data_IF_064573882527
#
_entry.id   IF_064573882527
#
_cell.length_a   1.000
_cell.length_b   1.000
_cell.length_c   1.000
_cell.angle_alpha   90.00
_cell.angle_beta   90.00
_cell.angle_gamma   90.00
#
_symmetry.space_group_name_H-M   'P 1'
#
loop_
_entity.id
_entity.type
_entity.pdbx_description
1 polymer ?
#
# COMPACT_ATOMS: atom_id res chain seq x y z
N UNK A 1 7.89 -18.75 -11.10
CA UNK A 1 6.26 -18.65 -11.61
C UNK A 1 5.95 -17.04 -11.73
N UNK A 2 5.79 -16.57 -10.87
CA UNK A 2 5.78 -14.93 -10.99
C UNK A 2 6.18 -14.21 -12.13
N UNK A 3 7.62 -14.50 -12.22
CA UNK A 3 8.35 -14.00 -13.01
C UNK A 3 8.10 -13.77 -14.76
N UNK A 4 7.50 -15.31 -14.81
CA UNK A 4 7.27 -15.71 -16.24
C UNK A 4 5.56 -15.15 -16.38
N UNK A 5 4.96 -14.56 -15.15
CA UNK A 5 3.58 -13.90 -15.40
C UNK A 5 3.81 -12.61 -15.56
N UNK A 6 5.22 -11.75 -15.01
CA UNK A 6 5.25 -10.52 -15.14
C UNK A 6 6.01 -10.34 -17.42
N UNK A 7 7.01 -11.25 -17.17
CA UNK A 7 7.34 -11.28 -18.64
C UNK A 7 5.84 -11.14 -19.52
N UNK A 8 5.32 -12.71 -18.88
CA UNK A 8 3.68 -12.21 -20.39
C UNK A 8 2.80 -11.19 -20.09
N UNK A 9 2.81 -10.55 -18.40
CA UNK A 9 2.63 -9.13 -18.42
C UNK A 9 2.67 -8.22 -19.89
N UNK A 10 4.25 -8.07 -19.43
CA UNK A 10 5.01 -7.55 -20.01
C UNK A 10 4.95 -7.59 -21.92
N UNK A 11 4.41 -8.73 -22.01
CA UNK A 11 4.54 -9.09 -23.87
C UNK A 11 2.78 -9.00 -23.93
N UNK A 12 1.52 -9.23 -23.00
CA UNK A 12 0.79 -8.74 -22.90
C UNK A 12 0.02 -7.36 -23.68
N UNK A 13 0.86 -6.34 -22.49
CA UNK A 13 1.42 -5.04 -22.69
C UNK A 13 2.11 -4.55 -24.05
N UNK A 14 2.74 -5.41 -24.80
CA UNK A 14 3.42 -5.12 -25.95
C UNK A 14 2.32 -5.63 -27.02
N UNK A 15 1.88 -6.42 -26.94
CA UNK A 15 0.78 -6.88 -27.55
C UNK A 15 -0.58 -6.03 -27.89
N UNK A 16 -1.08 -5.66 -26.51
CA UNK A 16 -2.45 -4.83 -26.45
C UNK A 16 -1.87 -3.95 -26.73
N UNK A 17 -0.66 -2.94 -26.81
CA UNK A 17 -0.21 -1.99 -27.68
C UNK A 17 -0.42 -2.26 -29.01
N UNK A 18 0.31 -2.85 -29.78
CA UNK A 18 -0.02 -3.43 -31.06
C UNK A 18 -1.32 -3.24 -31.34
N UNK A 19 -2.42 -3.99 -30.63
CA UNK A 19 -3.87 -4.65 -31.11
C UNK A 19 -4.22 -3.17 -30.66
N UNK A 20 -4.15 -2.20 -29.76
CA UNK A 20 -5.13 -0.85 -29.69
C UNK A 20 -4.62 0.11 -30.37
N UNK A 21 -3.77 -0.37 -31.10
CA UNK A 21 -3.54 0.67 -32.45
C UNK A 21 -4.20 0.73 -33.44
N UNK A 22 -5.74 0.21 -33.48
CA UNK A 22 -6.86 -0.09 -34.26
C UNK A 22 -7.77 0.17 -33.70
N UNK A 23 -8.11 0.93 -32.46
CA UNK A 23 -9.46 1.85 -31.58
C UNK A 23 -9.35 2.88 -30.78
N UNK A 24 -10.04 3.51 -30.68
CA UNK A 24 -9.98 4.44 -29.74
C UNK A 24 -10.71 4.29 -28.32
N UNK A 25 -9.84 4.59 -27.57
CA UNK A 25 -9.38 5.62 -26.04
C UNK A 25 -8.83 5.30 -25.57
N UNK A 26 -7.70 6.61 -25.66
CA UNK A 26 -6.79 7.57 -24.37
C UNK A 26 -5.39 6.09 -23.69
N UNK A 27 -4.59 5.70 -24.79
CA UNK A 27 -3.38 5.49 -24.60
C UNK A 27 -2.44 7.15 -23.35
N UNK A 28 -2.20 6.59 -22.52
CA UNK A 28 -1.10 7.55 -21.64
C UNK A 28 -0.30 7.99 -23.23
N UNK A 29 -0.39 8.67 -23.83
CA UNK A 29 0.44 9.41 -25.31
C UNK A 29 1.77 10.02 -24.32
N UNK A 30 2.83 9.57 -24.11
CA UNK A 30 4.08 10.32 -23.42
C UNK A 30 4.54 11.21 -24.81
N UNK A 31 4.45 12.42 -24.88
CA UNK A 31 4.93 12.79 -25.94
C UNK A 31 6.52 13.85 -25.00
N UNK A 32 7.41 12.82 -25.41
CA UNK A 32 8.54 12.35 -24.76
C UNK A 32 9.79 13.64 -26.11
N UNK A 33 9.54 14.30 -26.68
CA UNK A 33 9.99 15.22 -27.64
C UNK A 33 11.43 14.81 -28.13
N UNK A 34 12.55 15.95 -27.89
CA UNK A 34 13.34 15.57 -28.10
C UNK A 34 14.52 14.45 -27.24
N UNK A 35 13.94 13.84 -26.22
CA UNK A 35 14.42 13.05 -25.46
C UNK A 35 14.04 11.42 -25.53
N UNK A 36 12.96 11.16 -26.76
CA UNK A 36 11.63 10.24 -26.89
C UNK A 36 12.91 9.27 -27.52
N UNK A 37 14.29 9.33 -28.27
CA UNK A 37 15.17 8.44 -28.71
C UNK A 37 16.25 7.49 -27.38
N UNK A 38 16.39 8.94 -26.29
CA UNK A 38 17.22 8.44 -25.47
C UNK A 38 16.61 7.60 -24.34
N UNK A 39 15.27 7.90 -24.28
CA UNK A 39 14.18 7.17 -23.70
C UNK A 39 13.82 6.05 -23.73
N UNK A 40 14.06 5.39 -24.90
CA UNK A 40 13.55 4.62 -25.83
C UNK A 40 14.81 3.49 -25.33
N UNK A 41 15.84 4.24 -26.20
CA UNK A 41 17.47 3.49 -26.17
C UNK A 41 17.65 2.81 -24.67
N UNK A 42 17.50 3.98 -23.47
CA UNK A 42 17.23 3.24 -22.31
C UNK A 42 16.52 2.20 -21.93
N UNK A 43 15.65 2.22 -21.97
CA UNK A 43 14.27 1.22 -21.92
C UNK A 43 14.80 -0.21 -22.62
N UNK A 44 15.28 0.22 -24.20
CA UNK A 44 15.36 -1.26 -24.37
C UNK A 44 16.76 -1.71 -23.81
N UNK A 45 17.73 -1.00 -23.22
CA UNK A 45 19.20 -1.53 -22.28
C UNK A 45 18.56 -2.42 -20.92
N UNK A 46 17.20 -1.43 -20.14
CA UNK A 46 16.82 -2.28 -19.03
C UNK A 46 16.17 -3.40 -19.04
N UNK A 47 15.59 -3.78 -20.97
CA UNK A 47 14.70 -5.13 -21.07
C UNK A 47 16.47 -6.00 -21.15
N UNK A 48 17.67 -5.48 -21.80
CA UNK A 48 18.74 -6.31 -22.23
C UNK A 48 19.00 -6.81 -20.83
N UNK A 49 19.11 -5.88 -20.00
CA UNK A 49 19.55 -5.63 -18.38
C UNK A 49 18.46 -6.89 -17.61
N UNK A 50 17.49 -7.09 -17.33
CA UNK A 50 16.40 -7.76 -17.13
C UNK A 50 16.02 -6.55 -15.79
N UNK A 51 16.20 -5.21 -15.47
CA UNK A 51 15.91 -4.53 -14.66
C UNK A 51 14.88 -4.69 -13.79
N UNK A 52 13.91 -4.82 -14.67
CA UNK A 52 12.33 -5.06 -13.84
C UNK A 52 12.40 -6.26 -13.52
N UNK A 53 12.52 -7.41 -14.11
CA UNK A 53 12.99 -8.77 -12.92
C UNK A 53 14.16 -8.54 -11.67
N UNK A 54 14.66 -7.98 -12.11
CA UNK A 54 15.83 -7.89 -11.20
C UNK A 54 15.06 -6.90 -9.85
N UNK A 55 14.93 -5.91 -10.26
CA UNK A 55 13.73 -5.27 -9.17
C UNK A 55 12.64 -5.67 -8.39
N UNK A 56 11.89 -6.77 -9.00
CA UNK A 56 10.75 -7.29 -8.32
C UNK A 56 11.76 -8.72 -7.71
N UNK A 57 12.80 -8.90 -7.50
CA UNK A 57 13.70 -10.07 -6.49
C UNK A 57 14.40 -9.37 -5.50
N UNK A 58 14.20 -7.86 -5.58
CA UNK A 58 15.01 -7.00 -4.41
C UNK A 58 16.22 -7.17 -5.03
N UNK A 59 16.79 -7.16 -5.87
CA UNK A 59 18.43 -7.47 -6.31
C UNK A 59 19.17 -6.09 -6.05
N UNK A 60 20.42 -6.40 -4.97
CA UNK A 60 20.67 -5.30 -4.44
C UNK A 60 22.01 -4.32 -5.25
N UNK A 61 21.86 -5.05 -6.66
CA UNK A 61 23.17 -5.02 -7.33
C UNK A 61 22.06 -3.91 -8.65
N UNK A 62 21.12 -3.63 -8.42
CA UNK A 62 20.97 -2.14 -9.06
C UNK A 62 20.85 -1.11 -8.22
N UNK A 63 21.28 -0.82 -7.33
CA UNK A 63 21.81 0.16 -6.58
C UNK A 63 23.29 0.26 -5.63
N UNK A 64 23.97 -0.18 -6.55
CA UNK A 64 25.60 -0.14 -6.47
C UNK A 64 26.15 0.51 -5.29
N UNK A 65 25.67 1.39 -4.62
CA UNK A 65 25.77 2.74 -4.06
C UNK A 65 25.01 2.42 -2.74
N UNK A 66 24.05 1.63 -2.45
CA UNK A 66 23.32 1.57 -1.39
C UNK A 66 23.65 0.31 -0.52
N UNK A 67 23.30 -0.02 0.90
CA UNK A 67 23.46 -0.80 2.01
C UNK A 67 22.81 -1.82 1.38
N UNK A 68 22.88 -3.63 0.94
CA UNK A 68 21.67 -4.10 0.52
C UNK A 68 20.96 -4.43 1.73
N UNK A 69 20.90 -3.91 2.88
CA UNK A 69 20.10 -4.56 3.73
C UNK A 69 18.83 -3.02 3.76
N UNK A 70 19.36 -1.96 3.86
CA UNK A 70 18.56 -0.77 3.07
C UNK A 70 17.70 -1.15 2.09
N UNK A 71 18.06 -1.59 0.70
CA UNK A 71 17.50 -2.07 -0.66
C UNK A 71 16.45 -3.00 -0.11
N UNK A 72 16.48 -3.99 0.84
CA UNK A 72 15.21 -5.07 1.18
C UNK A 72 14.17 -4.21 2.02
N UNK A 73 14.95 -3.42 2.72
CA UNK A 73 13.58 -2.76 3.21
C UNK A 73 13.08 -2.02 3.24
N UNK A 74 13.50 -1.09 1.93
CA UNK A 74 12.75 -0.34 1.36
C UNK A 74 11.95 -0.73 -0.04
N UNK A 75 12.07 -1.82 -0.07
CA UNK A 75 11.80 -2.94 -1.46
C UNK A 75 10.86 -3.50 -0.64
N UNK A 76 10.40 -3.99 0.54
CA UNK A 76 9.36 -5.09 1.17
C UNK A 76 7.85 -4.63 1.04
N UNK A 77 7.69 -3.77 0.18
CA UNK A 77 6.27 -3.43 -0.27
C UNK A 77 5.84 -3.91 -1.33
N UNK A 78 6.82 -4.56 -2.20
CA UNK A 78 6.62 -5.10 -3.64
C UNK A 78 6.14 -6.90 -3.25
N UNK A 79 6.01 -6.98 -2.09
CA UNK A 79 5.78 -8.46 -1.32
C UNK A 79 4.74 -8.21 -0.79
N UNK A 80 4.05 -7.35 -0.21
CA UNK A 80 3.15 -7.00 0.72
C UNK A 80 1.71 -7.43 0.27
N UNK A 81 1.03 -7.10 -1.25
CA UNK A 81 0.04 -8.12 -1.13
C UNK A 81 -0.09 -9.50 -1.06
N UNK A 82 1.00 -10.33 -1.61
CA UNK A 82 0.95 -11.74 -1.09
C UNK A 82 0.92 -11.91 0.61
N UNK A 83 1.72 -11.29 1.07
CA UNK A 83 2.09 -11.52 2.54
C UNK A 83 0.71 -10.71 3.18
N UNK A 84 0.24 -10.00 2.92
CA UNK A 84 -0.91 -9.92 3.59
C UNK A 84 -2.19 -10.60 3.17
N UNK A 85 -2.42 -11.42 1.76
CA UNK A 85 -3.24 -12.32 1.20
C UNK A 85 -3.37 -13.46 1.83
N UNK A 86 -2.05 -13.99 2.70
CA UNK A 86 -2.16 -14.77 4.12
C UNK A 86 -2.61 -14.21 5.27
N UNK A 87 -2.85 -12.89 5.74
CA UNK A 87 -3.06 -12.66 6.90
C UNK A 87 -4.74 -11.99 6.64
N UNK A 88 -5.06 -11.87 5.81
CA UNK A 88 -6.60 -11.99 5.30
C UNK A 88 -7.44 -12.75 6.51
N UNK A 89 -7.42 -14.15 6.66
CA UNK A 89 -8.09 -14.51 7.39
C UNK A 89 -8.21 -14.37 8.58
N UNK A 90 -7.07 -14.15 9.27
CA UNK A 90 -6.69 -13.60 10.69
C UNK A 90 -7.17 -12.41 10.78
N UNK A 91 -7.69 -11.48 9.95
CA UNK A 91 -7.89 -9.84 10.37
C UNK A 91 -9.46 -10.07 9.94
N UNK A 92 -10.06 -10.92 9.29
CA UNK A 92 -11.60 -11.72 8.80
C UNK A 92 -12.12 -11.53 10.14
N UNK A 93 -11.49 -12.87 10.93
CA UNK A 93 -11.83 -13.14 12.06
C UNK A 93 -11.91 -12.73 13.22
N UNK A 94 -10.71 -11.74 13.42
CA UNK A 94 -10.46 -10.48 14.37
C UNK A 94 -11.20 -9.40 14.13
N UNK A 95 -12.15 -8.85 13.13
CA UNK A 95 -13.65 -7.99 12.44
C UNK A 95 -14.49 -8.92 13.17
N UNK A 96 -15.02 -10.22 12.78
CA UNK A 96 -16.08 -10.56 12.99
C UNK A 96 -16.64 -10.58 14.70
N UNK A 97 -15.17 -10.98 15.55
CA UNK A 97 -15.91 -11.15 16.91
C UNK A 97 -15.74 -9.75 17.25
N UNK A 98 -15.21 -9.04 16.34
CA UNK A 98 -15.69 -7.24 17.02
C UNK A 98 -16.91 -6.97 16.88
N UNK A 99 -17.45 -7.59 15.58
CA UNK A 99 -19.24 -7.36 15.44
C UNK A 99 -19.45 -7.78 16.12
N UNK A 100 -19.55 -9.53 16.39
CA UNK A 100 -20.02 -10.50 17.77
C UNK A 100 -20.45 -9.36 18.74
N UNK A 101 -19.46 -9.10 19.30
CA UNK A 101 -19.19 -8.31 20.81
C UNK A 101 -19.73 -7.00 20.73
N UNK A 102 -20.24 -7.00 19.20
CA UNK A 102 -21.31 -5.49 19.64
C UNK A 102 -20.55 -4.33 19.78
N UNK A 103 -19.37 -3.88 19.73
CA UNK A 103 -18.71 -2.81 18.89
C UNK A 103 -19.35 -2.00 18.02
N UNK A 104 -19.59 -0.54 18.15
CA UNK A 104 -19.99 0.23 17.41
C UNK A 104 -19.40 1.45 16.86
N UNK A 105 -17.98 1.89 17.71
CA UNK A 105 -16.93 2.61 17.65
C UNK A 105 -14.87 2.03 17.44
N UNK A 106 -14.48 2.37 16.72
CA UNK A 106 -13.13 2.56 17.29
C UNK A 106 -12.33 3.17 16.62
N UNK A 107 -11.69 3.83 17.74
CA UNK A 107 -10.45 5.08 17.88
C UNK A 107 -9.19 4.48 17.48
N UNK A 108 -8.82 4.71 16.60
CA UNK A 108 -7.20 4.48 16.25
C UNK A 108 -6.31 5.39 17.06
N UNK A 109 -5.42 5.52 17.83
CA UNK A 109 -4.40 5.91 19.00
C UNK A 109 -3.12 5.99 18.08
N UNK A 110 -2.66 7.02 16.95
CA UNK A 110 -1.83 6.66 16.27
C UNK A 110 -1.18 8.43 16.33
N UNK A 111 0.48 7.85 15.94
CA UNK A 111 0.95 9.69 15.96
C UNK A 111 1.37 9.35 14.16
N UNK A 112 1.22 10.78 13.94
CA UNK A 112 2.09 10.34 12.11
C UNK A 112 1.43 9.65 11.04
N UNK A 113 2.28 9.38 10.16
CA UNK A 113 2.22 8.30 9.08
C UNK A 113 1.44 7.18 9.12
N UNK A 114 1.27 6.80 10.55
CA UNK A 114 0.17 5.89 10.65
C UNK A 114 -1.09 6.39 11.14
N UNK A 115 -1.26 7.41 11.17
CA UNK A 115 -2.85 8.10 11.28
C UNK A 115 -3.69 8.85 9.89
N UNK A 116 -2.94 8.95 9.18
CA UNK A 116 -2.96 9.93 7.94
C UNK A 116 -3.19 8.85 7.11
N UNK A 117 -2.98 7.60 7.10
CA UNK A 117 -4.08 6.44 5.83
C UNK A 117 -5.01 5.89 5.97
N UNK A 118 -5.14 5.69 7.69
CA UNK A 118 -6.60 5.60 8.14
C UNK A 118 -7.72 6.52 8.28
N UNK A 119 -7.19 7.98 8.37
CA UNK A 119 -7.70 8.72 7.99
C UNK A 119 -8.34 9.05 6.74
N UNK A 120 -7.14 8.84 5.66
CA UNK A 120 -8.44 9.12 4.47
C UNK A 120 -9.03 8.08 3.89
N UNK A 121 -8.72 6.86 4.08
CA UNK A 121 -9.16 5.53 4.27
C UNK A 121 -11.54 5.62 4.90
N UNK A 122 -10.76 6.48 6.24
CA UNK A 122 -12.13 6.77 6.83
C UNK A 122 -12.98 7.24 6.41
N UNK A 123 -12.69 8.38 5.61
CA UNK A 123 -13.32 9.83 4.26
C UNK A 123 -13.44 9.24 3.45
N UNK A 124 -13.39 8.67 2.76
CA UNK A 124 -13.23 7.69 1.14
C UNK A 124 -14.26 6.55 1.09
N UNK A 125 -14.01 6.03 2.18
CA UNK A 125 -14.82 4.58 2.48
C UNK A 125 -15.92 4.75 3.17
N UNK A 126 -17.23 3.91 2.90
CA UNK A 126 -18.16 4.21 3.93
C UNK A 126 -17.94 3.37 4.46
N UNK A 127 -18.29 3.42 6.12
CA UNK A 127 -18.44 2.37 6.94
C UNK A 127 -19.98 1.45 6.55
N UNK A 128 -19.89 0.36 6.24
CA UNK A 128 -21.03 -1.16 6.13
C UNK A 128 -21.70 -0.77 7.33
N UNK A 129 -23.03 -1.11 6.69
CA UNK A 129 -23.75 -1.55 7.77
C UNK A 129 -23.39 -3.07 8.93
N UNK A 130 -23.63 -2.64 10.15
CA UNK A 130 -23.25 -3.36 11.06
C UNK A 130 -21.43 -3.84 11.21
N UNK A 131 -20.47 -2.50 10.69
CA UNK A 131 -19.57 -2.75 11.28
C UNK A 131 -19.22 -1.27 12.22
N UNK A 132 -18.25 -0.96 13.16
CA UNK A 132 -18.16 -0.48 13.98
C UNK A 132 -17.56 0.82 12.80
N UNK A 133 -17.98 2.33 13.50
CA UNK A 133 -17.06 3.29 12.99
C UNK A 133 -16.00 3.71 13.32
N UNK A 134 -15.00 3.97 12.58
CA UNK A 134 -13.74 4.64 12.66
C UNK A 134 -13.31 6.00 12.99
N UNK A 135 -12.44 6.06 14.17
CA UNK A 135 -11.93 7.94 14.44
C UNK A 135 -10.69 7.82 14.34
N UNK A 136 -10.03 8.29 13.52
CA UNK A 136 -8.66 8.34 14.46
C UNK A 136 -8.13 9.91 14.98
N UNK A 137 -7.69 9.89 15.94
CA UNK A 137 -7.06 10.19 17.07
C UNK A 137 -5.40 10.33 17.21
N UNK A 138 -5.05 11.16 16.27
CA UNK A 138 -3.97 11.85 15.92
C UNK A 138 -3.07 12.93 17.00
N UNK A 139 -3.34 12.79 18.25
CA UNK A 139 -3.02 14.12 19.34
C UNK A 139 -2.91 13.20 20.83
N UNK A 140 -1.60 13.51 21.41
CA UNK A 140 -1.79 13.25 22.58
C UNK A 140 -2.08 14.38 23.70
N UNK A 141 -2.67 15.25 23.13
CA UNK A 141 -3.30 16.60 23.74
C UNK A 141 -4.10 16.27 24.50
N UNK A 142 -4.13 16.48 26.29
CA UNK A 142 -5.36 15.70 27.20
C UNK A 142 -6.19 16.03 26.89
N UNK A 143 -6.63 17.46 26.21
CA UNK A 143 -7.97 17.71 25.89
C UNK A 143 -8.80 17.06 24.67
N UNK A 144 -8.31 16.65 23.35
CA UNK A 144 -8.23 16.35 22.68
C UNK A 144 -8.62 14.86 23.37
N UNK A 145 -7.88 13.91 24.42
CA UNK A 145 -7.71 12.44 24.74
C UNK A 145 -9.83 12.77 25.46
N UNK A 146 -9.47 13.69 26.32
CA UNK A 146 -10.85 13.65 27.05
C UNK A 146 -11.96 14.41 26.67
N UNK A 147 -11.73 15.05 24.82
CA UNK A 147 -13.01 14.84 24.12
C UNK A 147 -13.64 13.86 23.81
N UNK A 148 -12.65 12.83 23.22
CA UNK A 148 -12.73 11.42 22.54
C UNK A 148 -13.83 11.10 23.81
N UNK A 149 -13.05 10.79 24.96
CA UNK A 149 -13.33 10.21 25.98
C UNK A 149 -14.96 10.37 26.82
N UNK A 150 -15.08 11.69 26.36
CA UNK A 150 -16.74 11.92 26.60
C UNK A 150 -17.83 12.29 25.63
N UNK A 151 -17.17 11.67 24.43
CA UNK A 151 -18.29 12.22 22.97
C UNK A 151 -18.41 10.07 22.79
N UNK A 152 -17.78 8.77 23.46
CA UNK A 152 -18.40 7.38 22.93
C UNK A 152 -18.26 7.03 24.58
N UNK A 153 -19.35 5.44 24.15
CA UNK A 153 -19.57 4.41 25.56
C UNK A 153 -18.02 3.53 25.14
N UNK A 154 -17.59 3.71 26.34
CA UNK A 154 -16.35 3.15 26.27
C UNK A 154 -16.47 1.57 26.74
N UNK A 155 -17.64 1.14 27.15
CA UNK A 155 -18.07 -0.24 26.94
C UNK A 155 -18.46 -1.02 25.37
N UNK A 156 -18.62 0.27 24.47
CA UNK A 156 -18.38 -0.30 23.00
C UNK A 156 -17.76 -0.02 21.95
N UNK A 157 -16.87 0.69 22.84
CA UNK A 157 -16.07 1.50 22.31
C UNK A 157 -14.56 0.30 21.78
N UNK A 158 -13.80 0.13 20.86
CA UNK A 158 -12.17 -1.01 20.87
C UNK A 158 -11.54 0.32 20.33
N UNK A 159 -10.41 0.42 21.16
CA UNK A 159 -8.91 1.30 21.16
C UNK A 159 -7.97 0.31 20.23
N UNK A 160 -7.35 0.68 19.09
CA UNK A 160 -6.28 0.36 18.26
C UNK A 160 -5.45 1.38 18.57
N UNK A 161 -4.12 0.96 18.84
CA UNK A 161 -2.96 1.69 19.02
C UNK A 161 -1.82 1.41 18.13
N UNK A 162 -1.65 2.21 17.10
CA UNK A 162 -0.82 2.55 16.13
C UNK A 162 0.48 3.13 16.49
N UNK A 163 1.35 2.43 16.98
CA UNK A 163 3.23 3.27 17.31
C UNK A 163 3.77 2.42 16.17
N UNK A 164 4.68 3.33 15.82
CA UNK A 164 5.63 2.81 15.06
C UNK A 164 7.40 2.85 15.76
N UNK A 165 7.20 2.04 16.95
CA UNK A 165 8.38 2.13 17.75
C UNK A 165 9.42 1.45 17.07
N UNK A 166 10.05 2.27 16.41
CA UNK A 166 11.71 1.61 15.89
C UNK A 166 12.46 1.36 17.08
N UNK A 167 12.48 0.54 17.54
CA UNK A 167 13.39 0.29 18.82
C UNK A 167 14.54 -0.17 17.65
N UNK A 168 15.69 0.73 17.17
CA UNK A 168 17.19 0.17 17.21
C UNK A 168 17.76 -0.01 18.25
N UNK A 169 18.16 -1.15 18.49
CA UNK A 169 19.19 -1.61 19.54
C UNK A 169 21.05 -1.36 18.47
#
# INVERSE_FOLDING_TARGET
AFAQSFDHLLASLKEKREALRKGPEDPVELHLGSVSVQVERRLAQWDQEKVGGRFWREDPSLWPNADPQDVASRLGWLTLPEVMAQRLPEITHFVDKVREEGFDQVILLGMGGSSLAPDVFSRVLPSSAGFPRLRVLDSTHPDAVAAVRRSVDLRRTLFLVSSKIRHHH
#
